data_IF_969340973480
#
_entry.id   IF_969340973480
#
_cell.length_a   1.000
_cell.length_b   1.000
_cell.length_c   1.000
_cell.angle_alpha   90.00
_cell.angle_beta   90.00
_cell.angle_gamma   90.00
#
_symmetry.space_group_name_H-M   'P 1'
#
loop_
_entity.id
_entity.type
_entity.pdbx_description
1 polymer ?
#
# COMPACT_ATOMS: atom_id res chain seq x y z
N UNK A 1 1.70 29.38 12.36
CA UNK A 1 3.49 28.72 12.38
C UNK A 1 3.41 27.49 11.52
N UNK A 2 2.63 26.53 12.09
CA UNK A 2 2.90 25.03 11.62
C UNK A 2 2.09 24.75 10.61
N UNK A 3 0.92 25.02 9.97
CA UNK A 3 0.23 25.16 8.74
C UNK A 3 0.93 25.65 7.54
N UNK A 4 1.82 26.97 8.19
CA UNK A 4 2.43 27.45 6.76
C UNK A 4 3.96 26.44 6.43
N UNK A 5 4.49 26.19 7.27
CA UNK A 5 5.37 24.68 6.79
C UNK A 5 4.99 23.50 6.53
N UNK A 6 3.51 23.11 6.58
CA UNK A 6 3.01 22.01 5.52
C UNK A 6 2.39 21.80 4.42
N UNK A 7 1.77 23.41 4.73
CA UNK A 7 1.27 24.02 3.55
C UNK A 7 2.79 24.35 2.04
N UNK A 8 3.47 24.95 2.88
CA UNK A 8 4.79 25.52 2.06
C UNK A 8 5.07 23.78 1.58
N UNK A 9 5.94 23.19 2.39
CA UNK A 9 6.58 22.08 1.66
C UNK A 9 5.48 20.94 0.69
N UNK A 10 4.16 21.02 1.07
CA UNK A 10 3.65 20.22 0.63
C UNK A 10 2.85 20.69 -0.88
N UNK A 11 2.47 22.18 -0.65
CA UNK A 11 2.36 23.28 -2.07
C UNK A 11 4.03 23.26 -2.88
N UNK A 12 4.77 23.48 -2.80
CA UNK A 12 6.08 23.40 -3.63
C UNK A 12 6.69 22.15 -3.89
N UNK A 13 6.40 20.85 -3.46
CA UNK A 13 6.80 19.97 -3.67
C UNK A 13 5.30 19.07 -5.02
N UNK A 14 4.41 19.40 -4.78
CA UNK A 14 2.65 19.26 -5.61
C UNK A 14 2.73 20.13 -6.68
N UNK A 15 3.01 21.08 -6.68
CA UNK A 15 2.86 22.23 -7.61
C UNK A 15 3.96 22.88 -8.58
N UNK A 16 5.06 22.98 -7.91
CA UNK A 16 6.59 23.51 -8.51
C UNK A 16 7.53 22.37 -9.32
N UNK A 17 7.38 21.43 -8.63
CA UNK A 17 8.21 20.05 -9.53
C UNK A 17 7.51 19.90 -11.58
N UNK A 18 6.37 19.91 -11.51
CA UNK A 18 5.99 19.65 -12.75
C UNK A 18 6.07 20.96 -13.87
N UNK A 19 5.98 21.84 -13.11
CA UNK A 19 6.16 23.33 -14.26
C UNK A 19 8.03 23.35 -14.93
N UNK A 20 9.05 22.67 -14.05
CA UNK A 20 10.37 22.67 -14.34
C UNK A 20 10.67 21.66 -14.95
N UNK A 21 9.99 20.78 -15.53
CA UNK A 21 10.00 19.63 -16.01
C UNK A 21 10.50 19.68 -17.48
N UNK A 22 9.18 20.50 -17.55
CA UNK A 22 9.12 20.68 -19.54
C UNK A 22 8.26 19.42 -19.92
N UNK A 23 7.52 18.50 -19.68
CA UNK A 23 6.75 17.50 -19.53
C UNK A 23 5.80 17.17 -20.33
N UNK A 24 5.96 16.74 -21.77
CA UNK A 24 4.75 16.44 -22.48
C UNK A 24 2.96 15.81 -21.82
N UNK A 25 2.63 16.91 -22.21
CA UNK A 25 0.64 17.20 -21.29
C UNK A 25 0.60 15.55 -21.09
N UNK A 26 0.91 14.63 -21.47
CA UNK A 26 0.43 13.18 -21.34
C UNK A 26 1.09 12.32 -20.49
N UNK A 27 1.92 12.84 -19.48
CA UNK A 27 2.95 12.51 -18.40
C UNK A 27 2.30 13.19 -17.30
N UNK A 28 1.35 13.92 -17.78
CA UNK A 28 1.13 14.95 -16.42
C UNK A 28 -0.25 14.06 -15.47
N UNK A 29 -0.81 13.40 -15.65
CA UNK A 29 -1.59 12.75 -14.92
C UNK A 29 -0.86 11.61 -14.10
N UNK A 30 0.11 10.88 -14.09
CA UNK A 30 0.61 10.17 -13.78
C UNK A 30 1.80 10.78 -12.70
N UNK A 31 1.95 12.06 -13.22
CA UNK A 31 3.22 12.90 -12.53
C UNK A 31 2.40 13.35 -11.15
N UNK A 32 0.91 14.32 -11.25
CA UNK A 32 0.24 14.45 -10.34
C UNK A 32 -0.15 13.22 -9.25
N UNK A 33 -0.15 12.21 -9.74
CA UNK A 33 -0.91 11.14 -8.52
C UNK A 33 0.57 10.86 -7.98
N UNK A 34 1.81 10.80 -8.38
CA UNK A 34 2.42 10.46 -7.56
C UNK A 34 3.18 11.42 -6.80
N UNK A 35 2.97 12.78 -7.50
CA UNK A 35 2.78 14.08 -6.30
C UNK A 35 2.33 14.11 -4.94
N UNK A 36 1.29 13.82 -5.13
CA UNK A 36 -0.12 13.67 -4.01
C UNK A 36 0.19 12.28 -3.36
N UNK A 37 0.51 11.62 -3.39
CA UNK A 37 1.28 10.61 -2.33
C UNK A 37 2.76 10.38 -2.25
N UNK A 38 3.66 10.82 -2.72
CA UNK A 38 4.71 12.07 -1.89
C UNK A 38 4.29 13.18 -1.01
N UNK A 39 3.35 13.75 -1.09
CA UNK A 39 3.00 14.73 -0.32
C UNK A 39 2.14 14.14 0.75
N UNK A 40 1.36 13.10 0.86
CA UNK A 40 0.78 11.95 2.05
C UNK A 40 1.72 11.65 2.72
N UNK A 41 2.97 11.22 2.55
CA UNK A 41 3.95 10.36 2.89
C UNK A 41 4.42 11.41 3.53
N UNK A 42 5.25 12.47 3.34
CA UNK A 42 5.53 13.48 3.88
C UNK A 42 4.81 14.37 5.24
N UNK A 43 3.49 14.37 4.68
CA UNK A 43 2.60 14.86 5.71
C UNK A 43 2.34 13.64 6.71
N UNK A 44 2.01 12.37 6.82
CA UNK A 44 2.13 11.40 7.74
C UNK A 44 3.34 11.69 8.84
N UNK A 45 4.45 11.63 7.89
CA UNK A 45 5.69 11.76 8.79
C UNK A 45 5.68 13.03 9.50
N UNK A 46 5.48 14.03 9.38
CA UNK A 46 5.09 15.36 9.86
C UNK A 46 4.15 14.92 11.09
N UNK A 47 2.90 14.60 10.72
CA UNK A 47 1.68 14.00 11.88
C UNK A 47 2.48 12.86 12.98
N UNK A 48 3.57 11.61 12.40
CA UNK A 48 3.94 10.99 13.53
C UNK A 48 5.30 11.42 14.57
N UNK A 49 5.61 12.95 13.82
CA UNK A 49 6.83 14.01 14.33
C UNK A 49 6.29 14.32 15.60
N UNK A 50 5.13 15.01 15.02
CA UNK A 50 4.22 15.96 16.28
C UNK A 50 4.04 15.15 17.09
N UNK A 51 2.89 13.98 16.90
CA UNK A 51 2.58 13.47 18.02
C UNK A 51 3.55 12.39 19.04
N UNK A 52 4.62 11.67 18.20
CA UNK A 52 6.14 11.49 19.17
C UNK A 52 6.29 12.77 19.77
N UNK A 53 6.12 13.54 19.32
CA UNK A 53 6.69 14.78 20.24
C UNK A 53 5.69 14.97 22.11
N UNK A 54 4.31 15.07 21.62
CA UNK A 54 3.44 15.15 22.51
C UNK A 54 3.15 13.98 23.46
N UNK A 55 2.92 12.92 23.18
CA UNK A 55 2.67 11.83 23.77
C UNK A 55 3.35 10.59 23.87
N UNK A 56 4.73 10.77 23.11
CA UNK A 56 5.47 9.42 23.53
C UNK A 56 5.40 8.71 22.19
N UNK A 57 6.90 8.06 22.17
CA UNK A 57 6.98 7.42 20.70
C UNK A 57 6.16 6.48 20.79
N UNK A 58 5.32 6.24 19.69
CA UNK A 58 4.58 4.83 19.34
C UNK A 58 5.15 3.73 18.76
N UNK A 59 5.61 2.84 19.28
CA UNK A 59 6.20 1.57 19.31
C UNK A 59 5.45 0.96 18.42
N UNK A 60 6.03 0.46 17.27
CA UNK A 60 5.58 -0.57 16.00
C UNK A 60 6.67 -1.46 16.50
N UNK A 61 5.93 -2.99 16.73
CA UNK A 61 7.19 -4.08 17.05
C UNK A 61 7.69 -4.07 15.68
N UNK A 62 8.84 -4.13 16.30
CA UNK A 62 10.39 -4.14 15.45
C UNK A 62 10.52 -5.76 14.95
N UNK A 63 10.61 -5.68 13.71
CA UNK A 63 10.27 -6.97 12.79
C UNK A 63 8.86 -7.05 12.63
N UNK A 64 7.70 -6.27 12.80
CA UNK A 64 6.51 -6.42 11.81
C UNK A 64 6.39 -6.04 10.83
N UNK A 65 6.95 -4.60 10.15
CA UNK A 65 7.18 -3.97 8.81
C UNK A 65 8.02 -5.39 7.61
N UNK A 66 9.24 -5.89 8.02
CA UNK A 66 9.61 -6.40 7.21
C UNK A 66 8.78 -8.09 7.47
N UNK A 67 8.38 -8.73 8.07
CA UNK A 67 7.35 -9.66 7.74
C UNK A 67 6.34 -9.55 6.49
N UNK A 68 5.57 -8.61 6.91
CA UNK A 68 4.50 -7.88 6.42
C UNK A 68 4.94 -7.54 4.76
N UNK A 69 6.27 -7.17 4.48
CA UNK A 69 6.53 -6.86 3.59
C UNK A 69 7.33 -8.19 2.72
N UNK A 70 8.14 -9.38 3.13
CA UNK A 70 8.24 -10.17 2.77
C UNK A 70 6.84 -11.07 2.16
N UNK A 71 6.06 -11.25 3.17
CA UNK A 71 4.57 -11.59 3.10
C UNK A 71 3.65 -11.04 2.13
N UNK A 72 4.19 -10.12 1.76
CA UNK A 72 3.72 -8.98 0.47
C UNK A 72 4.24 -9.34 -0.63
N UNK A 73 5.66 -9.17 -0.36
CA UNK A 73 6.03 -10.31 -1.88
C UNK A 73 6.57 -11.65 -2.15
N UNK A 74 6.00 -12.51 -0.80
CA UNK A 74 5.57 -13.84 -1.71
C UNK A 74 4.56 -14.09 -2.02
N UNK A 75 3.46 -13.46 -2.11
CA UNK A 75 1.69 -13.17 -2.68
C UNK A 75 2.22 -12.78 -3.95
N UNK A 76 2.51 -11.64 -4.16
CA UNK A 76 3.07 -10.91 -5.58
C UNK A 76 3.38 -11.97 -6.40
N UNK A 77 4.31 -12.64 -5.86
CA UNK A 77 5.25 -13.62 -6.04
C UNK A 77 4.42 -14.81 -6.66
N UNK A 78 3.27 -15.78 -5.97
CA UNK A 78 2.14 -16.44 -6.34
C UNK A 78 1.32 -15.65 -7.04
N UNK A 79 0.79 -14.68 -6.97
CA UNK A 79 0.09 -14.30 -7.82
C UNK A 79 0.27 -13.95 -9.23
N UNK A 80 1.66 -13.76 -9.31
CA UNK A 80 2.18 -13.62 -10.91
C UNK A 80 2.57 -14.54 -11.21
N UNK A 81 3.32 -15.75 -11.02
CA UNK A 81 2.96 -16.95 -11.39
C UNK A 81 1.88 -18.00 -12.08
N UNK A 82 1.10 -17.56 -10.98
CA UNK A 82 -0.40 -17.77 -11.35
C UNK A 82 -0.94 -17.03 -12.83
N UNK A 83 -0.69 -16.24 -12.26
CA UNK A 83 -1.53 -15.08 -13.90
C UNK A 83 -0.43 -15.66 -15.44
N UNK A 84 0.75 -15.35 -15.27
CA UNK A 84 1.47 -15.94 -16.03
C UNK A 84 1.19 -17.51 -16.66
N UNK A 85 0.86 -18.46 -15.57
CA UNK A 85 0.94 -19.78 -16.03
C UNK A 85 -0.69 -19.75 -16.47
N UNK A 86 -1.62 -19.02 -16.28
CA UNK A 86 -3.07 -18.68 -16.77
C UNK A 86 -3.09 -18.14 -18.41
N UNK A 87 -2.23 -17.32 -18.41
CA UNK A 87 -1.79 -16.63 -20.00
C UNK A 87 -1.43 -17.59 -21.19
N UNK A 88 -0.36 -18.28 -20.24
CA UNK A 88 0.16 -19.57 -21.41
C UNK A 88 -0.44 -20.51 -21.65
N UNK A 89 -1.43 -21.06 -20.43
CA UNK A 89 -2.56 -22.67 -20.33
C UNK A 89 -3.94 -21.93 -21.10
N UNK A 90 -4.67 -20.70 -21.31
CA UNK A 90 -5.61 -20.58 -22.07
C UNK A 90 -7.05 -21.06 -21.71
N UNK A 91 -7.41 -20.70 -20.80
CA UNK A 91 -9.06 -20.65 -21.09
C UNK A 91 -9.78 -18.94 -20.75
N UNK A 92 -9.37 -18.34 -19.88
CA UNK A 92 -10.36 -17.27 -19.43
C UNK A 92 -9.67 -15.89 -20.09
N UNK A 93 -10.12 -15.81 -21.45
CA UNK A 93 -10.08 -14.64 -22.45
C UNK A 93 -10.74 -13.54 -21.88
N UNK A 94 -11.72 -13.51 -20.81
CA UNK A 94 -12.34 -12.42 -19.99
C UNK A 94 -11.84 -11.65 -19.04
N UNK A 95 -11.54 -10.14 -19.20
CA UNK A 95 -10.84 -9.57 -18.24
C UNK A 95 -10.87 -10.01 -16.26
N UNK A 96 -12.23 -9.60 -16.67
CA UNK A 96 -13.06 -9.66 -15.33
C UNK A 96 -12.86 -10.14 -14.05
N UNK A 97 -13.21 -11.93 -14.97
CA UNK A 97 -13.04 -13.45 -13.86
C UNK A 97 -11.42 -13.43 -13.35
N UNK A 98 -10.55 -13.14 -14.96
CA UNK A 98 -8.97 -13.40 -14.35
C UNK A 98 -8.77 -12.15 -13.00
N UNK A 99 -8.89 -11.08 -13.57
CA UNK A 99 -9.10 -10.21 -12.10
C UNK A 99 -9.55 -10.40 -10.89
N UNK A 100 -10.27 -11.13 -10.55
CA UNK A 100 -10.98 -11.34 -9.53
C UNK A 100 -10.13 -13.10 -9.06
N UNK A 101 -10.24 -13.87 -9.47
CA UNK A 101 -8.77 -14.82 -9.35
C UNK A 101 -7.67 -14.48 -9.25
N UNK A 102 -6.85 -14.02 -9.94
CA UNK A 102 -5.44 -13.27 -9.50
C UNK A 102 -5.19 -12.34 -8.25
N UNK A 103 -6.48 -11.17 -7.81
CA UNK A 103 -6.82 -10.39 -6.70
C UNK A 103 -7.16 -11.50 -5.65
N UNK A 104 -7.77 -12.34 -5.50
CA UNK A 104 -8.52 -13.38 -4.53
C UNK A 104 -7.41 -14.23 -4.35
N UNK A 105 -6.38 -14.95 -5.28
CA UNK A 105 -5.22 -15.42 -5.07
C UNK A 105 -4.12 -15.02 -4.42
N UNK A 106 -4.15 -13.36 -4.63
CA UNK A 106 -2.77 -12.37 -3.94
C UNK A 106 -3.88 -12.22 -2.58
N UNK A 107 -4.86 -12.12 -2.08
CA UNK A 107 -5.40 -11.71 -1.00
C UNK A 107 -5.28 -13.17 -0.05
N UNK A 108 -5.59 -13.94 -0.30
CA UNK A 108 -5.22 -15.40 0.19
C UNK A 108 -3.79 -15.99 1.01
N UNK A 109 -2.73 -15.55 -0.25
CA UNK A 109 -1.63 -15.83 -0.03
C UNK A 109 -1.63 -14.73 0.87
N UNK A 110 -1.44 -13.89 0.40
CA UNK A 110 -1.11 -12.72 1.38
C UNK A 110 -1.72 -12.99 3.48
N UNK A 111 -3.26 -13.16 3.37
CA UNK A 111 -3.46 -13.61 4.20
C UNK A 111 -3.07 -14.90 5.25
N UNK A 112 -2.64 -15.79 4.30
CA UNK A 112 -1.76 -17.43 4.02
C UNK A 112 -0.38 -17.03 5.54
N UNK A 113 0.60 -15.91 4.36
CA UNK A 113 1.69 -15.66 4.75
C UNK A 113 1.61 -14.77 6.04
N UNK A 114 0.58 -13.91 5.88
CA UNK A 114 0.61 -13.40 7.64
C UNK A 114 0.29 -13.81 8.76
N UNK A 115 -0.66 -14.97 8.46
CA UNK A 115 -0.87 -15.66 9.48
C UNK A 115 0.34 -16.87 9.92
N UNK A 116 0.50 -17.75 8.77
CA UNK A 116 1.73 -18.12 8.93
C UNK A 116 3.32 -17.85 9.52
N UNK A 117 3.72 -16.59 9.66
CA UNK A 117 4.36 -15.25 10.15
C UNK A 117 3.75 -15.12 11.71
N UNK A 118 3.04 -15.23 12.48
CA UNK A 118 2.38 -15.16 13.12
C UNK A 118 2.09 -13.73 13.88
N UNK A 119 1.73 -12.92 12.56
CA UNK A 119 1.71 -11.12 12.82
C UNK A 119 0.54 -11.70 13.98
N UNK A 120 0.53 -10.51 15.09
CA UNK A 120 -0.83 -10.42 16.00
C UNK A 120 -1.47 -9.82 15.51
N UNK A 121 -1.04 -8.72 15.10
CA UNK A 121 -2.09 -7.39 14.32
C UNK A 121 -3.35 -8.34 13.34
N UNK A 122 -2.74 -9.52 12.45
CA UNK A 122 -2.77 -10.05 11.05
C UNK A 122 -4.06 -10.72 12.01
N UNK A 123 -3.91 -11.35 13.06
CA UNK A 123 -4.42 -12.89 13.76
C UNK A 123 -5.96 -11.87 14.21
N UNK A 124 -5.35 -10.72 15.05
CA UNK A 124 -6.53 -10.16 15.73
C UNK A 124 -8.02 -9.61 14.07
N UNK A 125 -7.03 -9.04 13.10
CA UNK A 125 -7.97 -8.13 12.48
C UNK A 125 -8.64 -9.57 12.09
N UNK A 126 -8.71 -10.76 11.78
CA UNK A 126 -8.77 -11.70 11.16
C UNK A 126 -9.76 -12.60 12.17
N UNK A 127 -10.03 -12.49 13.03
CA UNK A 127 -10.81 -12.86 14.45
C UNK A 127 -11.56 -11.90 14.48
N UNK A 128 -11.84 -10.96 14.18
CA UNK A 128 -12.52 -9.40 14.18
C UNK A 128 -13.62 -9.75 12.56
N UNK A 129 -12.79 -9.80 11.76
CA UNK A 129 -13.75 -10.37 10.31
C UNK A 129 -14.26 -11.67 10.42
N UNK A 130 -14.03 -12.52 11.00
CA UNK A 130 -14.83 -14.06 11.31
C UNK A 130 -15.93 -14.10 12.27
N UNK A 131 -15.71 -13.14 13.33
CA UNK A 131 -17.24 -12.21 14.06
C UNK A 131 -18.15 -11.91 13.64
N UNK A 132 -17.48 -10.70 12.50
CA UNK A 132 -18.65 -10.17 11.49
C UNK A 132 -19.27 -11.20 10.93
N UNK A 133 -18.74 -12.03 9.91
CA UNK A 133 -19.35 -12.88 8.62
C UNK A 133 -19.81 -14.04 9.46
N UNK A 134 -20.21 -14.31 10.94
CA UNK A 134 -20.66 -15.05 11.54
C UNK A 134 -21.65 -14.59 12.26
N UNK A 135 -22.11 -13.51 12.11
CA UNK A 135 -23.50 -12.76 12.50
C UNK A 135 -24.13 -12.53 11.55
#
# INVERSE_FOLDING_TARGET
MRVALTAGLGVFCGLFLPGLLGIDAKFGAPGLTASAGVAGWLEFWLLRRGIGRRIGEVHVPKGLLPRLWTAAALATAVALAVKLAIQNAGPLDRPIPRAILVLGLFGVTYLGATIAMRVPEATEALSRARRLLRR
#
